data_IF_584632531109
#
_entry.id   IF_584632531109
#
_cell.length_a   1.000
_cell.length_b   1.000
_cell.length_c   1.000
_cell.angle_alpha   90.00
_cell.angle_beta   90.00
_cell.angle_gamma   90.00
#
_symmetry.space_group_name_H-M   'P 1'
#
loop_
_entity.id
_entity.type
_entity.pdbx_description
1 polymer ?
#
# COMPACT_ATOMS: atom_id res chain seq x y z
N UNK A 1 -4.92 -29.19 -15.89
CA UNK A 1 -4.67 -28.30 -14.21
C UNK A 1 -4.55 -26.87 -15.20
N UNK A 2 -5.09 -25.75 -15.21
CA UNK A 2 -4.56 -24.48 -15.74
C UNK A 2 -3.44 -24.15 -14.40
N UNK A 3 -2.14 -23.72 -14.23
CA UNK A 3 -1.19 -23.44 -13.00
C UNK A 3 -2.62 -21.79 -12.27
N UNK A 4 -3.42 -21.79 -11.22
CA UNK A 4 -3.69 -20.87 -10.37
C UNK A 4 -2.90 -19.47 -10.44
N UNK A 5 -1.61 -19.49 -10.88
CA UNK A 5 -0.60 -18.49 -10.85
C UNK A 5 -0.88 -17.72 -12.21
N UNK A 6 -1.11 -18.53 -13.34
CA UNK A 6 -0.84 -18.00 -14.35
C UNK A 6 -2.79 -17.19 -15.10
N UNK A 7 -3.81 -17.60 -13.90
CA UNK A 7 -4.87 -16.97 -13.94
C UNK A 7 -5.02 -15.48 -13.45
N UNK A 8 -3.90 -15.10 -12.20
CA UNK A 8 -4.09 -13.84 -11.43
C UNK A 8 -4.10 -12.87 -12.31
N UNK A 9 -3.08 -12.07 -13.27
CA UNK A 9 -3.32 -11.59 -14.10
C UNK A 9 -4.18 -11.15 -14.88
N UNK A 10 -4.78 -12.07 -15.39
CA UNK A 10 -5.89 -12.37 -15.97
C UNK A 10 -7.46 -11.77 -15.74
N UNK A 11 -7.27 -11.86 -14.35
CA UNK A 11 -8.56 -11.52 -13.29
C UNK A 11 -8.48 -10.24 -12.75
N UNK A 12 -7.33 -9.67 -12.63
CA UNK A 12 -6.93 -8.45 -11.92
C UNK A 12 -7.31 -8.02 -13.17
N UNK A 13 -7.15 -7.96 -13.96
CA UNK A 13 -7.08 -7.53 -15.98
C UNK A 13 -8.86 -7.13 -15.92
N UNK A 14 -9.69 -8.28 -16.23
CA UNK A 14 -10.52 -8.80 -16.22
C UNK A 14 -11.85 -7.65 -14.94
N UNK A 15 -11.41 -7.44 -14.08
CA UNK A 15 -12.12 -7.33 -13.09
C UNK A 15 -11.79 -5.46 -12.99
N UNK A 16 -10.32 -5.01 -13.63
CA UNK A 16 -10.40 -3.42 -13.68
C UNK A 16 -11.02 -3.17 -15.32
N UNK A 17 -10.80 -3.68 -16.13
CA UNK A 17 -12.08 -3.73 -17.37
C UNK A 17 -13.54 -3.57 -17.24
N UNK A 18 -14.11 -4.50 -15.88
CA UNK A 18 -15.63 -4.70 -15.86
C UNK A 18 -15.76 -3.16 -15.24
N UNK A 19 -14.66 -2.63 -14.43
CA UNK A 19 -14.89 -1.57 -13.37
C UNK A 19 -15.03 -0.19 -14.49
N UNK A 20 -14.06 -0.16 -15.38
CA UNK A 20 -14.02 0.87 -16.84
C UNK A 20 -15.64 0.57 -17.96
N UNK A 21 -16.04 -0.68 -18.09
CA UNK A 21 -17.11 -0.13 -18.61
C UNK A 21 -18.04 -0.32 -17.60
N UNK A 22 -18.07 0.31 -16.56
CA UNK A 22 -19.64 0.33 -15.44
C UNK A 22 -19.81 -0.96 -14.99
N UNK A 23 -19.46 -2.64 -15.60
CA UNK A 23 -19.75 -3.58 -15.09
C UNK A 23 -19.90 -3.73 -13.74
N UNK A 24 -20.46 -3.12 -12.44
CA UNK A 24 -19.77 -3.07 -11.56
C UNK A 24 -20.23 -4.67 -10.78
N UNK A 25 -21.03 -5.40 -11.41
CA UNK A 25 -21.78 -6.78 -10.96
C UNK A 25 -20.53 -7.69 -10.85
N UNK A 26 -20.19 -7.33 -12.34
CA UNK A 26 -19.09 -8.41 -12.92
C UNK A 26 -17.31 -7.92 -11.98
N UNK A 27 -17.27 -6.76 -12.34
CA UNK A 27 -16.47 -6.42 -11.14
C UNK A 27 -16.06 -6.98 -10.10
N UNK A 28 -17.34 -6.82 -9.23
CA UNK A 28 -17.37 -6.96 -7.67
C UNK A 28 -17.20 -9.26 -7.90
N UNK A 29 -17.42 -9.49 -8.67
CA UNK A 29 -17.84 -10.98 -8.63
C UNK A 29 -16.11 -11.11 -8.73
N UNK A 30 -15.89 -11.13 -10.17
CA UNK A 30 -14.61 -11.19 -10.24
C UNK A 30 -13.61 -11.00 -8.91
N UNK A 31 -13.72 -9.87 -7.96
CA UNK A 31 -12.71 -9.70 -6.66
C UNK A 31 -13.31 -10.81 -5.90
N UNK A 32 -14.90 -10.76 -5.80
CA UNK A 32 -14.82 -11.73 -4.77
C UNK A 32 -14.30 -13.58 -4.67
N UNK A 33 -13.74 -14.09 -6.04
CA UNK A 33 -13.41 -15.06 -6.22
C UNK A 33 -12.02 -14.95 -6.15
N UNK A 34 -11.42 -13.76 -6.58
CA UNK A 34 -9.67 -13.77 -6.02
C UNK A 34 -9.45 -13.74 -4.88
N UNK A 35 -10.51 -12.95 -3.99
CA UNK A 35 -10.40 -12.83 -2.14
C UNK A 35 -10.85 -14.58 -1.80
N UNK A 36 -11.37 -15.54 -2.42
CA UNK A 36 -11.64 -16.35 -1.62
C UNK A 36 -10.24 -17.74 -2.07
N UNK A 37 -9.44 -17.10 -2.86
CA UNK A 37 -8.25 -18.16 -3.07
C UNK A 37 -6.98 -17.17 -2.27
N UNK A 38 -7.02 -15.60 -2.34
CA UNK A 38 -6.22 -14.59 -1.77
C UNK A 38 -6.59 -14.04 -0.81
N UNK A 39 -6.98 -14.01 0.41
CA UNK A 39 -7.52 -13.12 1.20
C UNK A 39 -6.83 -11.71 1.32
N UNK A 40 -5.35 -12.08 1.56
CA UNK A 40 -4.35 -11.42 1.67
C UNK A 40 -3.92 -10.14 0.84
N UNK A 41 -4.96 -10.17 -0.40
CA UNK A 41 -4.68 -9.88 -1.42
C UNK A 41 -5.57 -8.31 -1.90
N UNK A 42 -4.05 -7.39 -1.39
CA UNK A 42 -4.40 -5.75 -0.89
C UNK A 42 -5.40 -5.42 -2.68
N UNK A 43 -5.03 -5.49 -3.72
CA UNK A 43 -5.37 -5.10 -4.84
C UNK A 43 -6.84 -5.51 -4.89
N UNK A 44 -7.20 -7.16 -4.54
CA UNK A 44 -8.18 -7.12 -5.21
C UNK A 44 -9.46 -6.39 -3.68
N UNK A 45 -8.91 -6.57 -2.77
CA UNK A 45 -9.88 -5.60 -2.24
C UNK A 45 -9.93 -4.61 -2.43
N UNK A 46 -9.16 -3.41 -2.94
CA UNK A 46 -8.73 -2.14 -3.56
C UNK A 46 -9.88 -2.21 -4.86
N UNK A 47 -10.01 -3.23 -5.47
CA UNK A 47 -11.02 -3.35 -6.68
C UNK A 47 -12.21 -3.84 -6.41
N UNK A 48 -12.38 -4.40 -5.65
CA UNK A 48 -14.16 -4.88 -4.87
C UNK A 48 -14.31 -3.57 -3.97
N UNK A 49 -13.49 -2.35 -3.27
CA UNK A 49 -14.01 -1.07 -2.90
C UNK A 49 -14.59 0.17 -3.91
N UNK A 50 -13.87 0.07 -4.98
CA UNK A 50 -14.68 0.72 -6.04
C UNK A 50 -15.88 0.24 -7.27
N UNK A 51 -15.87 -1.08 -6.32
CA UNK A 51 -17.20 -1.89 -7.98
C UNK A 51 -17.94 -1.43 -6.52
N UNK A 52 -18.04 -1.15 -5.62
CA UNK A 52 -19.15 -1.20 -4.18
C UNK A 52 -18.97 0.14 -3.78
N UNK A 53 -18.27 1.26 -4.26
CA UNK A 53 -18.29 2.83 -4.39
C UNK A 53 -19.38 3.04 -5.56
N UNK A 54 -18.98 2.69 -7.12
CA UNK A 54 -19.44 2.77 -7.75
C UNK A 54 -21.15 2.43 -7.92
N UNK A 55 -21.66 1.02 -7.08
CA UNK A 55 -23.00 0.68 -6.92
C UNK A 55 -23.39 1.89 -6.22
N UNK A 56 -22.82 2.92 -5.34
CA UNK A 56 -23.57 3.64 -4.19
C UNK A 56 -23.40 2.93 -2.62
N UNK A 57 -23.37 1.76 -2.49
CA UNK A 57 -22.88 0.81 -1.29
C UNK A 57 -21.97 1.82 -0.74
N UNK A 58 -21.70 2.89 -0.84
CA UNK A 58 -20.67 3.94 0.29
C UNK A 58 -19.90 2.56 1.76
N UNK A 59 -20.78 1.92 2.41
CA UNK A 59 -20.37 1.25 3.71
C UNK A 59 -19.84 0.04 3.16
N UNK A 60 -20.34 -0.67 2.09
CA UNK A 60 -19.25 -1.88 1.72
C UNK A 60 -17.70 -1.62 0.90
N UNK A 61 -17.54 -0.30 -0.06
CA UNK A 61 -16.69 0.07 -0.24
C UNK A 61 -15.80 0.81 0.73
N UNK A 62 -16.53 1.54 1.74
CA UNK A 62 -15.20 1.77 2.92
C UNK A 62 -14.84 0.51 3.95
N UNK A 63 -15.65 -0.50 3.93
CA UNK A 63 -15.31 -2.16 4.97
C UNK A 63 -13.86 -2.39 3.45
N UNK A 64 -14.26 -2.22 2.26
CA UNK A 64 -13.14 -3.04 1.02
C UNK A 64 -12.16 -2.14 1.23
N UNK A 65 -12.25 -0.72 1.50
CA UNK A 65 -11.01 -0.26 1.38
C UNK A 65 -10.02 -0.28 2.29
N UNK A 66 -10.63 -0.50 3.69
CA UNK A 66 -10.12 -0.85 5.00
C UNK A 66 -9.29 -2.51 5.11
N UNK A 67 -10.17 -3.21 4.46
CA UNK A 67 -9.55 -4.73 4.19
C UNK A 67 -7.60 -4.53 3.23
N UNK A 68 -8.35 -3.56 2.25
CA UNK A 68 -6.99 -3.13 1.19
C UNK A 68 -6.20 -2.67 1.96
N UNK A 69 -6.05 -1.62 2.96
CA UNK A 69 -5.28 -0.74 3.67
C UNK A 69 -4.41 -1.75 5.37
N UNK A 70 -5.40 -2.47 5.34
CA UNK A 70 -5.46 -3.46 6.17
C UNK A 70 -4.01 -4.66 6.11
N UNK A 71 -4.09 -4.71 4.77
CA UNK A 71 -3.06 -5.23 3.97
C UNK A 71 -1.87 -5.12 3.25
N UNK A 72 -2.16 -3.98 2.96
CA UNK A 72 -0.99 -2.83 2.03
C UNK A 72 -1.48 -1.19 2.58
N UNK A 73 -1.41 -1.21 3.60
CA UNK A 73 -0.91 0.43 4.43
C UNK A 73 -0.52 1.67 3.21
N UNK A 74 0.35 1.25 2.39
CA UNK A 74 1.03 1.74 1.53
C UNK A 74 0.45 1.87 0.28
N UNK A 75 -0.96 1.56 -0.08
CA UNK A 75 -1.69 1.68 -1.25
C UNK A 75 -2.12 2.91 -1.31
N UNK A 76 -1.67 3.59 -2.54
CA UNK A 76 -2.56 5.39 -2.89
C UNK A 76 -3.84 4.83 -3.55
N UNK A 77 -4.00 4.29 -3.97
CA UNK A 77 -5.54 3.94 -4.53
C UNK A 77 -6.56 3.48 -3.55
N UNK A 78 -6.25 3.06 -2.51
CA UNK A 78 -6.96 2.47 -1.34
C UNK A 78 -7.17 3.85 -0.41
N UNK A 79 -6.63 4.19 -0.05
CA UNK A 79 -6.31 5.81 0.44
C UNK A 79 -7.58 6.98 0.05
N UNK A 80 -7.19 6.96 -1.69
CA UNK A 80 -7.75 8.04 -3.02
C UNK A 80 -9.12 7.38 -2.47
N UNK A 81 -9.16 6.35 -2.69
CA UNK A 81 -10.46 5.58 -2.54
C UNK A 81 -11.46 6.19 -1.45
N UNK A 82 -10.74 6.01 -0.04
CA UNK A 82 -11.50 7.00 1.27
C UNK A 82 -11.65 8.28 0.79
N UNK A 83 -10.73 8.89 0.45
CA UNK A 83 -10.39 10.44 -0.14
C UNK A 83 -12.17 10.78 -0.67
N UNK A 84 -12.01 9.83 -1.61
CA UNK A 84 -13.64 9.84 -2.56
C UNK A 84 -14.59 10.02 -1.80
N UNK A 85 -15.07 8.69 -1.23
CA UNK A 85 -15.93 8.09 -0.31
C UNK A 85 -16.15 9.15 0.82
N UNK A 86 -15.39 9.94 1.26
CA UNK A 86 -15.47 10.86 2.13
C UNK A 86 -15.76 12.05 1.67
N UNK A 87 -15.71 12.64 0.70
CA UNK A 87 -16.25 14.29 -0.26
C UNK A 87 -17.42 13.59 -0.42
N UNK A 88 -17.92 12.35 -1.28
CA UNK A 88 -19.17 12.00 -1.34
C UNK A 88 -20.12 12.43 -0.24
N UNK A 89 -19.54 12.08 0.97
CA UNK A 89 -20.30 12.02 2.25
C UNK A 89 -20.27 13.50 2.42
N UNK A 90 -19.66 14.97 2.00
CA UNK A 90 -19.37 16.07 2.46
C UNK A 90 -18.31 15.91 3.91
N UNK A 91 -17.81 14.85 4.00
CA UNK A 91 -16.98 14.98 4.99
C UNK A 91 -15.10 15.47 4.54
N UNK A 92 -15.11 17.02 4.50
CA UNK A 92 -14.19 17.73 3.75
C UNK A 92 -12.87 17.67 3.94
N UNK A 93 -13.12 17.13 5.65
CA UNK A 93 -11.86 17.09 6.33
C UNK A 93 -11.21 16.06 6.32
N UNK A 94 -12.18 15.06 6.18
CA UNK A 94 -11.67 13.36 6.14
C UNK A 94 -11.22 12.79 4.88
N UNK A 95 -11.53 14.05 3.54
CA UNK A 95 -11.37 13.53 2.58
C UNK A 95 -10.10 14.06 1.73
N UNK A 96 -9.75 15.61 2.51
CA UNK A 96 -8.15 16.17 2.67
C UNK A 96 -7.15 14.59 3.22
N UNK A 97 -7.49 14.49 4.77
CA UNK A 97 -6.67 13.50 5.72
C UNK A 97 -6.12 12.61 4.81
N UNK A 98 -7.23 11.62 4.32
CA UNK A 98 -7.17 10.43 3.04
C UNK A 98 -6.17 10.92 1.65
N UNK A 99 -6.57 12.05 0.93
CA UNK A 99 -5.85 12.42 -0.26
C UNK A 99 -4.52 12.87 0.19
N UNK A 100 -4.30 13.55 1.00
CA UNK A 100 -3.19 13.82 1.44
C UNK A 100 -1.89 12.24 1.91
N UNK A 101 -2.60 11.33 2.76
CA UNK A 101 -1.99 9.84 2.80
C UNK A 101 -1.73 9.39 1.18
N UNK A 102 -2.84 9.20 0.74
CA UNK A 102 -2.43 8.76 -0.70
C UNK A 102 -1.20 9.39 -1.73
N UNK A 103 -1.44 10.88 -1.74
CA UNK A 103 -0.08 11.26 -2.45
C UNK A 103 1.46 11.41 -1.69
N UNK A 104 1.16 11.38 -0.15
CA UNK A 104 2.26 11.15 0.44
C UNK A 104 3.11 9.43 -0.10
N UNK A 105 2.27 8.74 -0.88
CA UNK A 105 2.59 7.31 -0.54
C UNK A 105 3.25 7.60 -2.32
N UNK A 106 2.80 8.00 -3.62
CA UNK A 106 3.13 8.83 -4.93
C UNK A 106 2.65 10.03 -5.02
N UNK A 107 4.09 10.80 -4.57
CA UNK A 107 4.15 12.11 -5.01
C UNK A 107 4.33 12.56 -6.00
N UNK A 108 4.82 11.71 -6.90
CA UNK A 108 4.99 11.89 -8.57
C UNK A 108 3.69 11.82 -9.07
N UNK A 109 2.53 11.60 -8.55
CA UNK A 109 0.99 11.43 -9.28
C UNK A 109 0.20 12.47 -9.34
N UNK A 110 0.36 12.79 -10.10
CA UNK A 110 -0.39 14.09 -10.76
C UNK A 110 -1.62 13.83 -10.15
N UNK A 111 -2.44 12.99 -10.56
CA UNK A 111 -4.22 12.46 -9.94
C UNK A 111 -4.15 12.81 -8.31
N UNK A 112 -3.12 12.29 -7.61
CA UNK A 112 -3.59 12.42 -6.42
C UNK A 112 -2.77 13.64 -6.06
N UNK A 113 -2.33 14.76 -6.42
CA UNK A 113 -1.69 16.25 -6.36
C UNK A 113 -2.80 16.95 -6.55
N UNK A 114 -3.50 16.36 -7.86
CA UNK A 114 -4.77 17.17 -8.56
C UNK A 114 -5.92 17.20 -7.41
N UNK A 115 -6.57 16.02 -6.97
CA UNK A 115 -7.51 15.57 -5.93
C UNK A 115 -7.18 16.57 -4.78
N UNK A 116 -5.67 16.28 -3.80
CA UNK A 116 -5.52 17.19 -2.65
C UNK A 116 -5.59 18.75 -3.05
N UNK A 117 -4.53 19.02 -4.18
CA UNK A 117 -5.09 20.83 -4.12
C UNK A 117 -6.27 20.95 -4.39
N UNK A 118 -7.23 20.54 -5.16
CA UNK A 118 -8.95 20.66 -4.91
C UNK A 118 -9.71 20.90 -3.69
N UNK A 119 -9.56 19.71 -3.03
CA UNK A 119 -10.15 19.29 -1.90
C UNK A 119 -9.49 20.61 -0.92
N UNK A 120 -8.13 21.17 -0.67
CA UNK A 120 -7.91 22.50 -0.22
C UNK A 120 -8.18 23.64 -0.55
N UNK A 121 -8.39 23.76 -1.76
CA UNK A 121 -9.36 24.75 -2.09
C UNK A 121 -10.70 25.12 -2.12
N UNK A 122 -11.16 23.77 -1.94
CA UNK A 122 -12.49 24.17 -1.35
C UNK A 122 -12.46 23.78 0.27
N UNK A 123 -11.50 23.50 1.01
CA UNK A 123 -11.78 23.72 2.51
C UNK A 123 -10.78 25.21 2.76
N UNK A 124 -10.05 26.23 2.09
CA UNK A 124 -9.09 26.85 3.12
C UNK A 124 -9.34 28.13 1.98
N UNK A 125 -10.22 27.79 0.23
CA UNK A 125 -10.04 29.28 -0.75
C UNK A 125 -8.54 29.03 -1.19
N UNK A 126 -8.54 29.62 -2.13
CA UNK A 126 -7.29 30.34 -3.17
C UNK A 126 -5.95 30.49 -2.55
N UNK A 127 -4.94 29.57 -2.18
CA UNK A 127 -3.69 30.00 -1.99
C UNK A 127 -3.67 29.14 -0.54
N UNK A 128 -3.91 27.83 -0.56
CA UNK A 128 -3.39 26.69 0.09
C UNK A 128 -2.09 26.02 -0.39
N UNK A 129 -1.04 26.59 -0.44
CA UNK A 129 0.04 25.99 -0.97
C UNK A 129 0.09 23.93 -0.24
N UNK A 130 0.48 23.35 -1.49
CA UNK A 130 0.48 22.08 -0.83
C UNK A 130 1.87 21.79 -0.57
N UNK A 131 2.31 22.14 0.84
CA UNK A 131 3.67 21.61 1.48
C UNK A 131 3.88 20.45 1.47
N UNK A 132 5.31 20.13 0.82
CA UNK A 132 5.84 18.86 0.69
C UNK A 132 5.88 17.87 2.20
N UNK A 133 4.86 17.30 2.84
CA UNK A 133 5.34 16.58 3.90
C UNK A 133 6.18 15.89 4.32
N UNK A 134 6.71 15.64 5.26
CA UNK A 134 7.75 14.19 5.83
C UNK A 134 7.64 13.16 5.21
N UNK A 135 6.47 12.67 5.57
CA UNK A 135 6.47 11.49 4.57
C UNK A 135 6.39 11.73 3.12
N UNK A 136 6.06 12.23 2.32
CA UNK A 136 6.55 12.68 1.11
C UNK A 136 7.65 12.69 0.82
N UNK A 137 8.43 13.51 0.99
CA UNK A 137 9.92 13.54 1.46
C UNK A 137 10.70 12.58 1.53
N UNK A 138 10.16 11.78 2.59
CA UNK A 138 10.94 9.92 2.65
C UNK A 138 10.63 9.17 1.62
N UNK A 139 9.48 9.39 0.96
CA UNK A 139 9.50 8.19 -0.11
C UNK A 139 9.96 8.90 -1.26
N UNK A 140 10.24 10.13 -1.46
CA UNK A 140 10.90 10.63 -2.55
C UNK A 140 12.73 9.99 -2.47
N UNK A 141 13.52 9.92 -0.96
CA UNK A 141 14.38 9.85 -0.64
C UNK A 141 14.58 8.17 -0.93
N UNK A 142 13.60 8.03 -0.50
CA UNK A 142 13.56 5.83 -0.62
C UNK A 142 13.86 5.53 -2.23
N UNK A 143 12.30 5.98 -3.06
CA UNK A 143 12.73 5.32 -4.45
C UNK A 143 14.08 6.58 -4.93
N UNK A 144 14.22 7.27 -4.44
CA UNK A 144 15.87 7.70 -5.41
C UNK A 144 16.85 7.01 -4.29
N UNK A 145 17.00 5.69 -3.33
CA UNK A 145 17.91 5.20 -3.21
C UNK A 145 18.81 5.83 -1.82
N UNK A 146 18.64 7.18 -1.38
CA UNK A 146 18.96 8.11 -0.99
C UNK A 146 18.24 6.98 0.73
N UNK A 147 18.96 6.42 1.03
CA UNK A 147 17.86 5.27 2.32
C UNK A 147 18.03 6.07 3.62
N UNK A 148 19.50 6.84 4.03
CA UNK A 148 19.75 7.23 4.62
C UNK A 148 18.51 8.71 5.19
N UNK A 149 18.70 9.31 4.56
CA UNK A 149 17.99 10.36 4.42
C UNK A 149 16.12 9.86 4.43
N UNK A 150 15.72 8.86 3.82
CA UNK A 150 14.53 8.35 4.23
C UNK A 150 14.19 7.68 5.74
N UNK A 151 14.96 7.23 6.39
CA UNK A 151 14.98 6.40 7.41
C UNK A 151 15.36 7.99 7.92
N UNK A 152 16.28 9.03 8.02
CA UNK A 152 15.78 10.34 8.77
C UNK A 152 14.22 10.82 8.73
N UNK A 153 13.94 10.97 7.90
CA UNK A 153 12.72 11.82 8.00
C UNK A 153 11.28 10.63 8.14
N UNK A 154 11.21 9.46 7.72
CA UNK A 154 10.22 8.54 8.45
C UNK A 154 10.49 8.63 10.38
N UNK A 155 11.54 8.42 10.57
CA UNK A 155 11.82 8.82 12.39
C UNK A 155 11.53 9.99 12.34
N UNK A 156 11.29 11.24 11.64
CA UNK A 156 10.57 12.36 12.06
C UNK A 156 9.50 12.69 11.89
N UNK A 157 9.19 11.34 11.32
CA UNK A 157 7.48 11.81 11.06
C UNK A 157 6.94 11.18 12.09
N UNK A 158 7.54 9.51 12.25
CA UNK A 158 6.56 9.05 13.47
C UNK A 158 6.39 9.84 14.90
N UNK A 159 7.61 10.67 15.05
CA UNK A 159 7.55 11.42 16.47
C UNK A 159 6.59 12.19 16.45
N UNK A 160 5.39 12.72 15.42
CA UNK A 160 4.22 13.02 15.28
C UNK A 160 2.97 12.53 15.13
N UNK A 161 3.19 11.02 14.39
CA UNK A 161 2.52 10.23 13.85
C UNK A 161 2.85 8.54 14.21
N UNK A 162 2.96 8.42 15.55
CA UNK A 162 3.42 7.14 16.02
C UNK A 162 2.70 6.05 15.40
N UNK A 163 1.70 5.80 15.37
CA UNK A 163 0.57 4.95 15.02
C UNK A 163 0.48 4.86 13.14
N UNK A 164 1.19 5.78 12.49
CA UNK A 164 1.11 5.34 11.35
C UNK A 164 1.90 4.16 10.59
N UNK A 165 1.35 2.65 10.44
CA UNK A 165 1.83 1.82 9.58
C UNK A 165 2.57 1.88 8.81
N UNK A 166 2.35 2.93 7.40
CA UNK A 166 2.68 3.02 6.56
C UNK A 166 4.36 3.74 6.82
N UNK A 167 4.73 4.65 7.63
CA UNK A 167 5.77 5.30 8.00
C UNK A 167 6.70 4.38 8.61
N UNK A 168 6.08 3.25 9.50
CA UNK A 168 6.96 2.55 10.23
C UNK A 168 7.59 0.99 8.97
N UNK A 169 6.56 0.97 8.22
CA UNK A 169 7.12 0.36 7.00
C UNK A 169 7.83 1.03 6.16
N UNK A 170 7.78 2.25 5.53
CA UNK A 170 8.76 2.79 5.06
C UNK A 170 10.25 3.26 6.07
N UNK A 171 10.01 3.12 7.14
CA UNK A 171 11.83 3.00 8.01
C UNK A 171 12.27 1.69 7.86
N UNK A 172 11.14 0.57 7.90
CA UNK A 172 11.52 -0.67 8.13
C UNK A 172 12.51 -1.16 6.77
N UNK A 173 12.32 -0.76 5.26
CA UNK A 173 12.22 -0.89 4.31
C UNK A 173 13.92 0.20 4.08
N UNK A 174 13.64 1.19 4.58
CA UNK A 174 15.24 1.66 4.55
C UNK A 174 16.47 1.39 5.35
N UNK A 175 15.87 1.19 6.32
CA UNK A 175 16.97 0.20 7.45
C UNK A 175 17.39 -1.39 6.81
N UNK A 176 16.15 -1.84 6.29
CA UNK A 176 17.30 -2.97 5.82
C UNK A 176 17.74 -3.12 4.30
N UNK A 177 17.35 -2.32 3.57
CA UNK A 177 18.28 -1.83 2.62
C UNK A 177 19.66 -1.16 3.11
N UNK A 178 19.91 -0.61 4.32
CA UNK A 178 21.32 -0.04 5.03
C UNK A 178 21.84 -1.76 5.50
N UNK A 179 21.72 -2.71 5.83
CA UNK A 179 22.06 -3.41 6.16
C UNK A 179 21.84 -3.41 7.71
N UNK A 180 20.68 -2.54 8.09
CA UNK A 180 20.60 -2.73 9.59
C UNK A 180 19.70 -3.47 10.07
N UNK A 181 19.87 -5.03 9.99
CA UNK A 181 18.28 -5.85 9.94
C UNK A 181 17.77 -5.93 11.06
N UNK A 182 18.39 -5.88 12.04
CA UNK A 182 17.98 -6.30 13.56
C UNK A 182 16.60 -5.11 14.03
N UNK A 183 17.10 -4.07 13.41
CA UNK A 183 15.76 -2.80 13.35
C UNK A 183 15.02 -2.88 12.29
N UNK A 184 15.30 -3.09 11.28
CA UNK A 184 14.06 -3.36 10.46
C UNK A 184 13.30 -4.38 10.45
N UNK A 185 13.68 -5.56 11.39
CA UNK A 185 12.98 -6.69 11.94
C UNK A 185 12.46 -6.61 13.15
N UNK A 186 12.70 -5.55 14.04
CA UNK A 186 11.99 -4.94 15.24
C UNK A 186 10.56 -4.64 14.53
N UNK A 187 11.16 -3.67 13.88
CA UNK A 187 9.23 -2.65 13.00
C UNK A 187 8.35 -3.35 12.50
N UNK A 188 9.39 -4.85 11.71
CA UNK A 188 8.21 -5.63 10.90
C UNK A 188 7.69 -6.86 11.99
N UNK A 189 7.85 -6.96 13.09
CA UNK A 189 7.80 -7.84 13.90
C UNK A 189 6.42 -6.94 14.78
N UNK A 190 6.50 -5.96 14.95
CA UNK A 190 5.43 -4.82 15.57
C UNK A 190 4.39 -5.00 14.56
N UNK A 191 4.24 -4.23 13.47
CA UNK A 191 3.57 -4.34 11.95
C UNK A 191 2.71 -5.60 12.16
N UNK A 192 3.53 -6.99 12.01
CA UNK A 192 2.76 -8.27 12.01
C UNK A 192 1.95 -8.50 13.32
N UNK A 193 2.34 -7.71 14.03
CA UNK A 193 1.56 -8.34 15.70
C UNK A 193 0.02 -7.71 15.90
N UNK A 194 -0.03 -6.92 14.62
CA UNK A 194 -1.06 -5.92 14.60
C UNK A 194 -1.72 -6.27 13.75
N UNK A 195 -1.31 -6.58 12.29
CA UNK A 195 -1.67 -6.58 10.92
C UNK A 195 -0.91 -7.89 10.15
N UNK A 196 -0.85 -8.98 10.36
CA UNK A 196 -0.52 -10.37 9.87
C UNK A 196 0.01 -10.44 8.49
N UNK A 197 -1.19 -9.88 8.13
CA UNK A 197 -0.58 -10.16 6.58
C UNK A 197 -0.23 -8.92 5.47
N UNK A 198 0.64 -8.26 5.92
CA UNK A 198 1.03 -7.01 5.37
C UNK A 198 2.09 -7.69 4.95
N UNK A 199 2.12 -7.19 3.18
CA UNK A 199 2.99 -8.09 2.49
C UNK A 199 4.58 -7.47 2.24
N UNK A 200 4.61 -6.29 2.98
CA UNK A 200 5.95 -5.70 2.46
C UNK A 200 6.88 -6.37 3.95
N UNK A 201 5.84 -6.66 5.05
CA UNK A 201 6.87 -6.89 6.25
C UNK A 201 6.94 -8.18 6.42
N UNK A 202 6.04 -8.82 5.45
CA UNK A 202 6.61 -10.33 5.44
C UNK A 202 7.76 -10.65 4.40
N UNK A 203 7.62 -9.86 3.63
CA UNK A 203 8.74 -9.49 2.24
C UNK A 203 10.31 -9.71 3.26
N UNK A 204 10.49 -8.22 4.09
CA UNK A 204 11.52 -8.31 4.48
C UNK A 204 12.10 -9.14 5.42
N UNK A 205 10.79 -9.49 6.39
CA UNK A 205 11.16 -10.32 7.46
C UNK A 205 11.81 -11.87 6.93
N UNK A 206 11.18 -12.46 5.25
CA UNK A 206 11.43 -13.39 5.19
C UNK A 206 13.33 -13.47 4.29
N UNK A 207 13.52 -12.42 4.29
CA UNK A 207 14.75 -12.49 3.48
C UNK A 207 15.84 -12.23 4.09
N UNK A 208 15.48 -11.28 5.51
CA UNK A 208 16.42 -11.47 6.68
C UNK A 208 16.35 -12.76 7.45
N UNK A 209 15.85 -13.56 7.05
CA UNK A 209 15.58 -15.07 7.49
C UNK A 209 16.30 -15.24 7.13
N UNK A 210 15.83 -15.44 5.50
CA UNK A 210 16.66 -16.45 4.67
C UNK A 210 18.47 -16.23 4.30
N UNK A 211 18.65 -14.97 4.91
CA UNK A 211 20.16 -14.29 5.30
C UNK A 211 20.76 -14.96 5.96
N UNK A 212 20.08 -15.55 7.37
CA UNK A 212 20.45 -16.37 8.62
C UNK A 212 20.45 -17.57 8.38
N UNK A 213 20.20 -18.28 7.38
CA UNK A 213 20.08 -19.45 7.30
C UNK A 213 18.77 -20.41 8.04
N UNK A 214 17.47 -19.96 8.26
CA UNK A 214 16.45 -19.95 9.26
C UNK A 214 15.65 -20.35 8.30
N UNK A 215 15.24 -21.57 7.50
CA UNK A 215 14.95 -22.37 6.59
C UNK A 215 13.39 -22.51 6.92
N UNK A 216 13.06 -23.15 8.23
CA UNK A 216 11.74 -22.88 8.50
C UNK A 216 10.50 -21.66 8.66
N UNK A 217 11.00 -21.20 9.27
CA UNK A 217 10.42 -19.48 9.53
C UNK A 217 10.15 -18.87 7.98
N UNK A 218 11.70 -18.94 7.20
CA UNK A 218 11.74 -18.41 6.18
C UNK A 218 10.44 -19.18 5.12
N UNK A 219 9.67 -20.46 5.02
CA UNK A 219 8.99 -21.11 4.46
C UNK A 219 7.87 -20.40 4.71
N UNK A 220 7.61 -20.72 6.10
CA UNK A 220 6.29 -19.98 6.41
C UNK A 220 6.09 -18.85 5.97
N UNK A 221 6.77 -17.30 6.33
CA UNK A 221 6.93 -16.12 5.41
C UNK A 221 6.80 -15.91 4.30
N UNK A 222 7.11 -16.74 3.20
CA UNK A 222 6.91 -16.34 2.18
C UNK A 222 5.62 -17.23 1.57
N UNK A 223 4.80 -18.21 2.89
CA UNK A 223 3.82 -19.03 2.29
C UNK A 223 2.73 -17.56 2.45
N UNK A 224 3.14 -17.16 3.60
CA UNK A 224 2.47 -15.97 3.53
C UNK A 224 1.99 -14.76 2.72
N UNK A 225 3.49 -14.63 2.18
CA UNK A 225 3.50 -13.46 1.39
C UNK A 225 3.45 -13.95 0.24
N UNK A 226 2.60 -14.88 -0.39
CA UNK A 226 2.55 -16.05 -1.69
C UNK A 226 0.99 -15.28 -1.10
N UNK A 227 0.52 -15.28 -0.67
CA UNK A 227 -1.22 -15.23 -0.14
C UNK A 227 -1.11 -13.69 0.01
N UNK A 228 -0.82 -13.02 -0.01
CA UNK A 228 -0.81 -11.60 0.03
C UNK A 228 -0.48 -10.64 -1.11
N UNK A 229 0.63 -11.05 -1.77
CA UNK A 229 1.43 -10.57 -2.97
C UNK A 229 1.53 -11.95 -3.79
N UNK A 230 0.24 -12.26 -4.08
CA UNK A 230 0.07 -13.59 -5.59
C UNK A 230 0.89 -12.93 -6.82
N UNK A 231 0.18 -11.81 -7.17
CA UNK A 231 1.38 -11.36 -8.18
C UNK A 231 2.92 -11.22 -8.57
N UNK A 232 3.02 -11.07 -7.40
CA UNK A 232 4.67 -10.94 -6.87
C UNK A 232 4.96 -9.26 -7.35
N UNK A 233 4.25 -8.74 -7.43
CA UNK A 233 4.85 -7.05 -7.66
C UNK A 233 5.27 -6.55 -6.59
N UNK A 234 4.94 -7.30 -5.55
CA UNK A 234 6.02 -6.22 -4.52
C UNK A 234 7.41 -7.37 -4.16
N UNK A 235 7.01 -7.93 -4.26
CA UNK A 235 8.31 -9.14 -4.56
C UNK A 235 9.20 -8.47 -5.48
N UNK A 236 8.96 -8.37 -6.79
CA UNK A 236 9.69 -7.78 -7.93
C UNK A 236 10.03 -6.72 -8.09
N UNK A 237 9.33 -5.67 -7.13
CA UNK A 237 9.81 -4.11 -6.82
C UNK A 237 10.71 -4.19 -6.34
N UNK A 238 10.92 -4.78 -4.95
CA UNK A 238 11.78 -5.12 -3.86
C UNK A 238 13.22 -5.90 -3.81
N UNK A 239 12.77 -6.54 -4.64
CA UNK A 239 14.52 -6.75 -5.54
C UNK A 239 14.66 -6.21 -6.31
N UNK A 240 14.06 -5.31 -7.10
CA UNK A 240 14.56 -4.94 -8.53
C UNK A 240 15.76 -3.06 -6.99
N UNK A 241 14.83 -3.03 -6.48
CA UNK A 241 15.74 -1.73 -5.66
C UNK A 241 16.61 -2.31 -4.65
N UNK A 242 16.88 -3.09 -4.49
CA UNK A 242 17.66 -3.76 -3.62
C UNK A 242 19.09 -4.48 -4.49
N UNK A 243 18.91 -5.09 -5.66
CA UNK A 243 20.11 -5.72 -6.79
C UNK A 243 20.50 -4.27 -7.09
N UNK A 244 19.99 -3.11 -7.62
CA UNK A 244 20.57 -1.76 -7.64
C UNK A 244 21.88 -1.30 -7.12
N UNK A 245 21.73 -1.86 -5.53
CA UNK A 245 22.74 -1.00 -4.28
C UNK A 245 24.09 -2.29 -4.81
N UNK A 246 24.07 -3.64 -4.99
CA UNK A 246 24.81 -4.68 -5.09
C UNK A 246 25.66 -4.34 -6.02
N UNK A 247 25.40 -3.64 -7.22
CA UNK A 247 26.63 -3.35 -8.27
C UNK A 247 26.97 -1.94 -8.46
N UNK A 248 27.26 -1.14 -7.40
CA UNK A 248 27.49 -0.35 -7.25
C UNK A 248 28.49 -0.09 -5.88
#
# INVERSE_FOLDING_TARGET
MIDPDLLLPDEVGRARVALAAGDLDRAAAVCAGLLTRFPGYAAAWRLLGDAERGRGDARAAGRAYAAALARDPRLPEAWLGYGLLAEERGRLDDALAYCQVAWEQAPERADLRSALERLAGLRFGIGGALELSRPALAVIHLRAGRRERAAREYTAALTALPDRLDLHLGLAESLWGLGHDDDAEAICVYVLATHPEVALALLILAEIERGRGASVLTDDLRRRLLASDPDGALAGAAVAAHSRVTSS
#
